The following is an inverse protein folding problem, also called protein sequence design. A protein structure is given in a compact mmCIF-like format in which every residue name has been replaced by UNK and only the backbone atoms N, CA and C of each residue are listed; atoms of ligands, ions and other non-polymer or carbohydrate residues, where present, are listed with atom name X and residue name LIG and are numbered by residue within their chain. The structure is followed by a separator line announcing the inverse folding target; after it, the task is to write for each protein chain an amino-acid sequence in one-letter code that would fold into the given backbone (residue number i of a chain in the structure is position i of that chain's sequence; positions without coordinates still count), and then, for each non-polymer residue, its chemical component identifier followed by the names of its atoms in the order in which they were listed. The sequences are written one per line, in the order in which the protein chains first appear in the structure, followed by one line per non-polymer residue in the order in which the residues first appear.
data_IF_184183111657
#
_entry.id   IF_184183111657
#
_cell.length_a   1.000
_cell.length_b   1.000
_cell.length_c   1.000
_cell.angle_alpha   90.00
_cell.angle_beta   90.00
_cell.angle_gamma   90.00
#
_symmetry.space_group_name_H-M   'P 1'
#
loop_
_entity.id
_entity.type
_entity.pdbx_description
1 polymer ?
#
# COMPACT_ATOMS: atom_id res chain seq x y z
N UNK A 1 -5.36 18.43 -20.05
CA UNK A 1 -6.33 18.12 -18.67
C UNK A 1 -5.62 18.03 -17.57
N UNK A 2 -5.71 18.97 -16.84
CA UNK A 2 -4.65 19.37 -16.19
C UNK A 2 -5.03 18.37 -14.91
N UNK A 3 -4.53 17.35 -14.10
CA UNK A 3 -4.45 17.08 -12.78
C UNK A 3 -3.85 17.86 -11.87
N UNK A 4 -5.05 18.33 -10.74
CA UNK A 4 -4.88 19.43 -9.52
C UNK A 4 -4.53 17.83 -9.37
N UNK A 5 -3.10 17.94 -7.73
CA UNK A 5 -2.47 16.87 -7.22
C UNK A 5 -2.44 17.92 -5.63
N UNK A 6 -3.06 16.75 -4.97
CA UNK A 6 -3.41 17.42 -3.32
C UNK A 6 -2.40 15.97 -2.42
N UNK A 7 -1.41 16.52 -1.58
CA UNK A 7 -1.09 16.05 -0.80
C UNK A 7 -1.32 15.51 0.61
N UNK A 8 -2.07 14.67 0.97
CA UNK A 8 -2.22 13.89 2.46
C UNK A 8 -1.76 13.50 3.20
N UNK A 9 -1.24 13.93 4.44
CA UNK A 9 -0.62 13.14 5.34
C UNK A 9 -1.77 12.22 5.87
N UNK A 10 -1.49 10.78 5.58
CA UNK A 10 -2.31 10.22 6.03
C UNK A 10 -2.22 9.36 7.96
N UNK A 11 -1.44 10.14 8.67
CA UNK A 11 -1.09 9.91 10.03
C UNK A 11 -2.22 10.98 10.45
N UNK A 12 -2.33 12.18 9.92
CA UNK A 12 -3.46 13.31 9.84
C UNK A 12 -4.91 13.32 9.79
N UNK A 13 -5.06 13.29 8.19
CA UNK A 13 -6.09 12.62 7.79
C UNK A 13 -5.95 11.69 6.30
N UNK A 14 -7.37 10.58 6.23
CA UNK A 14 -7.45 9.62 5.26
C UNK A 14 -8.08 10.58 3.91
N UNK A 15 -7.55 10.41 2.54
CA UNK A 15 -8.28 10.66 1.22
C UNK A 15 -10.02 10.06 1.64
N UNK A 16 -10.47 10.61 0.73
CA UNK A 16 -12.23 10.27 0.49
C UNK A 16 -11.84 8.16 0.31
N UNK A 17 -12.91 7.96 0.15
CA UNK A 17 -13.18 6.26 0.09
C UNK A 17 -13.08 6.23 -1.18
N UNK A 18 -12.51 4.78 -1.77
CA UNK A 18 -12.24 4.86 -3.08
C UNK A 18 -11.64 5.66 -4.02
N UNK A 19 -10.53 6.81 -3.40
CA UNK A 19 -9.90 7.20 -3.84
C UNK A 19 -8.39 6.65 -4.32
N UNK A 20 -8.10 6.62 -5.53
CA UNK A 20 -6.67 6.72 -5.74
C UNK A 20 -5.60 7.20 -5.17
N UNK A 21 -4.45 6.62 -4.30
CA UNK A 21 -3.44 6.74 -4.23
C UNK A 21 -2.09 6.34 -4.44
N UNK A 22 -1.18 7.15 -4.82
CA UNK A 22 0.26 6.13 -4.26
C UNK A 22 0.98 6.03 -3.42
N UNK A 23 1.65 5.08 -2.76
CA UNK A 23 2.15 4.63 -1.63
C UNK A 23 3.40 4.18 -1.84
N UNK A 24 4.86 5.31 -1.38
CA UNK A 24 5.81 4.25 -1.17
C UNK A 24 6.55 3.57 -0.31
N UNK A 25 6.55 1.97 -0.42
CA UNK A 25 6.66 1.39 0.45
C UNK A 25 8.44 0.79 0.32
N UNK A 26 9.05 -0.02 1.15
CA UNK A 26 10.14 -0.46 1.45
C UNK A 26 10.50 -1.86 0.54
N UNK A 27 10.98 -2.56 -0.10
CA UNK A 27 10.65 -4.02 -0.47
C UNK A 27 12.64 -4.36 -0.11
N UNK A 28 12.69 -6.03 -0.13
CA UNK A 28 13.56 -6.56 -0.31
C UNK A 28 13.77 -7.36 -1.62
N UNK A 29 14.81 -7.28 -1.95
CA UNK A 29 14.62 -8.29 -3.70
C UNK A 29 15.23 -9.54 -2.99
N UNK A 30 15.19 -10.52 -3.41
CA UNK A 30 15.61 -11.54 -2.92
C UNK A 30 16.76 -11.75 -3.56
N UNK A 31 17.66 -12.51 -3.04
CA UNK A 31 19.43 -12.49 -3.63
C UNK A 31 19.39 -13.60 -4.68
N UNK A 32 19.79 -13.26 -5.57
CA UNK A 32 19.88 -14.19 -7.07
C UNK A 32 21.27 -15.33 -6.42
N UNK A 33 20.67 -16.17 -6.63
CA UNK A 33 21.26 -17.61 -6.71
C UNK A 33 22.27 -17.95 -7.59
N UNK A 34 23.86 -17.55 -6.41
CA UNK A 34 25.20 -17.84 -6.59
C UNK A 34 25.70 -16.46 -6.25
N UNK A 35 25.04 -15.42 -5.56
CA UNK A 35 25.59 -14.36 -4.70
C UNK A 35 25.93 -14.59 -3.69
N UNK A 36 27.12 -14.60 -2.55
CA UNK A 36 27.85 -15.01 -1.45
C UNK A 36 27.14 -13.70 -0.73
N UNK A 37 26.32 -12.76 -1.22
CA UNK A 37 25.85 -11.47 -0.72
C UNK A 37 23.90 -11.97 0.00
N UNK A 38 24.38 -12.11 1.14
CA UNK A 38 23.10 -12.76 2.35
C UNK A 38 21.98 -11.43 2.25
N UNK A 39 22.81 -10.40 1.62
CA UNK A 39 22.12 -8.91 1.75
C UNK A 39 21.14 -8.53 0.40
N UNK A 40 19.90 -8.84 0.48
CA UNK A 40 18.76 -8.80 -0.39
C UNK A 40 19.08 -7.14 -0.92
N UNK A 41 19.13 -6.31 -2.17
CA UNK A 41 19.38 -5.01 -2.02
C UNK A 41 17.82 -4.53 -1.60
N UNK A 42 17.89 -3.66 -1.07
CA UNK A 42 16.47 -2.89 -0.49
C UNK A 42 16.17 -2.19 -1.43
N UNK A 43 14.94 -1.94 -1.67
CA UNK A 43 14.25 -1.21 -2.92
C UNK A 43 13.04 -0.07 -2.03
N UNK A 44 12.88 0.52 -3.12
CA UNK A 44 11.45 1.57 -3.13
C UNK A 44 10.56 1.32 -3.82
N UNK A 45 9.13 0.55 -4.02
CA UNK A 45 8.53 0.40 -5.04
C UNK A 45 7.06 1.63 -4.58
N UNK A 46 6.54 2.11 -5.77
CA UNK A 46 5.54 3.10 -5.92
C UNK A 46 4.46 1.93 -6.40
N UNK A 47 3.83 2.22 -5.46
CA UNK A 47 2.15 1.30 -5.55
C UNK A 47 1.18 1.96 -5.94
N UNK A 48 -0.05 1.93 -6.73
CA UNK A 48 -1.37 2.70 -6.40
C UNK A 48 -2.22 1.37 -6.09
N UNK A 49 -2.79 2.20 -4.90
CA UNK A 49 -3.83 1.82 -4.09
C UNK A 49 -4.79 2.55 -4.25
N UNK A 50 -5.73 2.05 -3.03
CA UNK A 50 -7.15 2.79 -2.83
C UNK A 50 -7.40 2.00 -1.43
N UNK A 51 -7.72 3.77 -0.87
CA UNK A 51 -8.51 3.73 0.23
C UNK A 51 -9.85 2.71 0.62
N UNK A 52 -10.11 1.94 1.49
CA UNK A 52 -11.19 1.07 2.13
C UNK A 52 -11.82 1.56 3.30
N UNK A 53 -12.90 2.61 3.55
CA UNK A 53 -13.26 3.14 4.67
C UNK A 53 -13.33 1.60 5.72
N UNK A 54 -14.30 0.35 4.95
CA UNK A 54 -14.95 -0.48 5.21
C UNK A 54 -14.76 -2.24 4.43
N UNK A 55 -13.70 -2.88 5.43
CA UNK A 55 -13.63 -3.86 4.76
C UNK A 55 -14.59 -5.79 5.53
N UNK A 56 -15.08 -6.02 5.23
CA UNK A 56 -15.19 -6.99 6.04
C UNK A 56 -14.46 -8.21 5.46
N UNK A 57 -13.88 -8.90 6.45
CA UNK A 57 -12.86 -10.41 6.55
C UNK A 57 -13.98 -11.37 6.15
N UNK A 58 -13.77 -12.16 4.81
CA UNK A 58 -14.60 -13.19 4.43
C UNK A 58 -14.71 -14.47 5.65
N UNK A 59 -15.19 -14.98 5.71
CA UNK A 59 -15.50 -15.99 6.65
C UNK A 59 -15.89 -15.62 8.58
N UNK A 60 -15.65 -14.04 8.67
CA UNK A 60 -15.72 -13.90 10.14
C UNK A 60 -16.71 -12.44 10.12
N UNK A 61 -16.89 -12.64 11.70
CA UNK A 61 -17.89 -11.08 11.80
C UNK A 61 -16.39 -9.80 11.86
N UNK A 62 -15.20 -9.94 11.49
CA UNK A 62 -14.39 -8.89 11.81
C UNK A 62 -14.62 -8.10 10.65
N UNK A 63 -14.75 -6.63 10.45
CA UNK A 63 -14.29 -5.72 10.24
C UNK A 63 -13.27 -4.66 10.03
N UNK A 64 -12.36 -4.74 8.78
CA UNK A 64 -11.19 -3.73 8.79
C UNK A 64 -11.72 -2.48 8.63
N UNK A 65 -11.20 -1.20 8.91
CA UNK A 65 -11.19 -0.23 8.67
C UNK A 65 -10.23 0.33 8.30
N UNK A 66 -10.57 1.71 7.58
CA UNK A 66 -9.19 2.68 7.38
C UNK A 66 -7.69 1.94 6.32
N UNK A 67 -8.25 0.88 5.63
CA UNK A 67 -7.09 0.59 4.93
C UNK A 67 -6.73 0.71 3.36
N UNK A 68 -5.61 0.36 3.57
CA UNK A 68 -4.76 0.66 1.85
C UNK A 68 -4.87 -0.96 0.87
N UNK A 69 -5.45 -0.71 -0.42
CA UNK A 69 -5.73 -1.84 -0.68
C UNK A 69 -5.06 -1.70 -2.10
N UNK A 70 -3.81 -2.75 -2.45
CA UNK A 70 -3.54 -2.67 -3.98
C UNK A 70 -3.85 -3.62 -4.90
N UNK A 71 -3.73 -3.54 -6.04
CA UNK A 71 -4.19 -4.19 -7.57
C UNK A 71 -3.97 -5.60 -7.13
N UNK A 72 -3.36 -6.39 -6.34
CA UNK A 72 -2.58 -7.90 -5.57
C UNK A 72 -3.33 -8.51 -4.59
N UNK A 73 -4.63 -7.55 -3.88
CA UNK A 73 -5.45 -7.67 -2.79
C UNK A 73 -4.53 -7.62 -1.49
N UNK A 74 -3.68 -6.78 -1.19
CA UNK A 74 -2.55 -6.58 0.02
C UNK A 74 -3.12 -5.82 0.29
N UNK A 75 -3.85 -5.73 1.71
CA UNK A 75 -3.85 -4.89 2.65
C UNK A 75 -2.92 -3.80 3.67
N UNK A 76 -2.60 -2.83 3.72
CA UNK A 76 -1.60 -1.75 3.79
C UNK A 76 -1.93 -1.05 5.13
N UNK A 77 -1.41 -0.96 6.45
CA UNK A 77 -1.74 0.34 7.08
C UNK A 77 -0.93 1.62 6.66
N UNK A 78 -1.45 2.56 6.95
CA UNK A 78 -0.82 3.83 6.95
C UNK A 78 0.54 3.74 7.85
#
# INVERSE_FOLDING_TARGET
MDATIAWIDARIENPPDGVLVLGAVTGRYPADEGEVSSAGQDSWLVIAMHLRSVHPVEGSDQVIRGRYWDCDQVVRKP
#
